data_IF_973567295669
#
_entry.id   IF_973567295669
#
_cell.length_a   1.000
_cell.length_b   1.000
_cell.length_c   1.000
_cell.angle_alpha   90.00
_cell.angle_beta   90.00
_cell.angle_gamma   90.00
#
_symmetry.space_group_name_H-M   'P 1'
#
loop_
_entity.id
_entity.type
_entity.pdbx_description
1 polymer ?
#
# COMPACT_ATOMS: atom_id res chain seq x y z
N UNK A 1 1.80 15.01 5.41
CA UNK A 1 0.90 15.17 4.49
C UNK A 1 -0.85 14.97 4.94
N UNK A 2 -1.29 13.29 5.21
CA UNK A 2 -2.43 13.44 5.65
C UNK A 2 -2.50 13.64 7.33
N UNK A 3 -1.81 13.88 7.93
CA UNK A 3 -2.04 14.57 9.30
C UNK A 3 -2.44 16.32 9.17
N UNK A 4 -1.62 16.38 8.52
CA UNK A 4 -2.08 18.36 8.41
C UNK A 4 -2.55 18.73 7.95
N UNK A 5 -3.05 17.78 6.40
CA UNK A 5 -4.31 18.13 5.88
C UNK A 5 -5.28 17.48 6.76
N UNK A 6 -5.30 16.79 7.51
CA UNK A 6 -6.88 16.03 7.92
C UNK A 6 -7.21 17.53 9.39
N UNK A 7 -5.77 17.80 9.70
CA UNK A 7 -5.79 18.94 11.04
C UNK A 7 -6.36 20.26 10.77
N UNK A 8 -6.07 20.50 9.09
CA UNK A 8 -6.22 21.64 8.57
C UNK A 8 -8.13 21.95 8.45
N UNK A 9 -8.10 21.27 7.97
CA UNK A 9 -9.71 20.64 7.47
C UNK A 9 -10.66 20.17 8.59
N UNK A 10 -10.61 19.87 9.33
CA UNK A 10 -11.10 19.37 10.50
C UNK A 10 -12.35 20.84 10.99
N UNK A 11 -11.33 22.34 11.46
CA UNK A 11 -12.67 23.13 11.64
C UNK A 11 -13.10 23.22 10.95
N UNK A 12 -13.59 22.95 9.56
CA UNK A 12 -14.08 23.31 7.93
C UNK A 12 -15.44 22.42 7.87
N UNK A 13 -15.35 20.93 8.55
CA UNK A 13 -15.82 20.16 8.15
C UNK A 13 -17.90 20.43 8.25
N UNK A 14 -18.50 19.85 8.03
CA UNK A 14 -20.28 19.86 8.00
C UNK A 14 -20.36 18.92 9.04
N UNK A 15 -21.42 18.85 9.77
CA UNK A 15 -21.37 17.68 10.55
C UNK A 15 -22.33 16.57 9.76
N UNK A 16 -22.29 17.11 8.30
CA UNK A 16 -22.79 15.31 7.67
C UNK A 16 -21.81 14.87 6.72
N UNK A 17 -20.59 15.53 6.85
CA UNK A 17 -19.35 14.77 5.94
C UNK A 17 -19.22 13.56 5.80
N UNK A 18 -19.00 12.91 4.86
CA UNK A 18 -18.31 11.43 5.31
C UNK A 18 -16.78 11.78 4.38
N UNK A 19 -15.95 11.06 5.28
CA UNK A 19 -14.14 11.24 4.86
C UNK A 19 -14.16 10.14 3.78
N UNK A 20 -13.38 10.52 3.06
CA UNK A 20 -12.73 9.42 2.17
C UNK A 20 -11.33 9.32 1.80
N UNK A 21 -10.63 8.29 2.87
CA UNK A 21 -9.28 8.29 1.85
C UNK A 21 -9.13 7.64 1.08
N UNK A 22 -8.40 8.04 -0.09
CA UNK A 22 -7.46 7.30 -1.18
C UNK A 22 -5.93 7.32 -0.89
N UNK A 23 -5.47 7.70 -0.11
CA UNK A 23 -4.02 7.68 0.35
C UNK A 23 -3.56 6.32 0.99
N UNK A 24 -2.42 5.96 0.58
CA UNK A 24 -2.25 4.82 0.61
C UNK A 24 -0.77 4.79 1.48
N UNK A 25 -0.03 3.83 2.99
CA UNK A 25 0.69 4.02 3.53
C UNK A 25 0.07 4.08 4.89
N UNK A 26 1.31 3.74 5.86
CA UNK A 26 1.47 4.12 7.07
C UNK A 26 2.02 5.42 7.93
N UNK A 27 1.45 5.32 8.98
CA UNK A 27 2.52 6.51 9.17
C UNK A 27 3.15 6.42 10.11
N UNK A 28 4.90 7.15 9.64
CA UNK A 28 5.87 6.66 10.97
C UNK A 28 5.74 7.11 12.16
N UNK A 29 6.63 6.24 12.90
CA UNK A 29 6.65 6.66 14.23
C UNK A 29 5.46 6.02 15.24
N UNK A 30 4.25 6.16 14.94
CA UNK A 30 2.82 5.75 15.38
C UNK A 30 2.42 4.57 14.52
N UNK A 31 2.79 4.50 13.29
CA UNK A 31 2.01 2.91 13.22
C UNK A 31 0.58 3.43 12.61
N UNK A 32 -0.11 4.53 12.70
CA UNK A 32 -1.22 4.73 12.42
C UNK A 32 -1.35 4.32 10.81
N UNK A 33 -2.98 3.89 10.33
CA UNK A 33 -3.37 3.59 9.03
C UNK A 33 -3.99 4.90 9.47
N UNK A 34 -4.07 5.26 7.62
CA UNK A 34 -5.15 6.91 7.25
C UNK A 34 -6.20 6.79 7.69
N UNK A 35 -7.28 6.34 8.17
CA UNK A 35 -8.35 5.78 8.55
C UNK A 35 -7.92 6.73 10.16
N UNK A 36 -6.94 5.73 10.95
CA UNK A 36 -7.29 6.20 12.30
C UNK A 36 -6.24 7.69 12.25
N UNK A 37 -5.29 8.26 11.29
CA UNK A 37 -4.78 9.48 11.45
C UNK A 37 -6.22 10.61 11.18
N UNK A 38 -7.35 9.83 10.20
CA UNK A 38 -8.35 11.35 10.38
C UNK A 38 -9.20 11.04 11.43
N UNK A 39 -9.82 9.66 12.12
CA UNK A 39 -10.06 9.34 13.45
C UNK A 39 -9.83 10.44 14.50
N UNK A 40 -8.02 10.49 14.72
CA UNK A 40 -8.08 11.51 15.62
C UNK A 40 -7.92 12.60 15.51
N UNK A 41 -7.59 13.42 14.22
CA UNK A 41 -7.50 15.07 14.14
C UNK A 41 -9.10 15.44 13.95
N UNK A 42 -10.13 14.26 13.17
CA UNK A 42 -11.41 15.34 13.80
C UNK A 42 -12.40 14.64 14.75
N UNK A 43 -11.28 14.18 16.05
CA UNK A 43 -11.82 13.68 17.70
C UNK A 43 -13.11 12.70 17.09
N UNK A 44 -13.10 11.57 16.12
CA UNK A 44 -14.03 11.04 15.77
C UNK A 44 -15.71 11.38 15.57
N UNK A 45 -15.72 12.44 15.08
CA UNK A 45 -16.98 13.12 14.69
C UNK A 45 -17.37 12.42 13.62
N UNK A 46 -16.74 12.02 12.52
CA UNK A 46 -16.99 11.92 11.21
C UNK A 46 -17.37 9.91 10.37
N UNK A 47 -17.88 9.81 10.02
CA UNK A 47 -17.83 8.53 9.36
C UNK A 47 -16.75 8.36 8.37
N UNK A 48 -15.30 7.46 8.41
CA UNK A 48 -14.35 7.04 7.14
C UNK A 48 -14.88 5.91 6.56
N UNK A 49 -14.08 5.94 5.35
CA UNK A 49 -14.01 5.44 4.98
C UNK A 49 -12.76 5.36 3.68
N UNK A 50 -11.95 3.86 3.64
CA UNK A 50 -11.00 3.86 2.71
C UNK A 50 -11.52 3.39 0.90
N UNK A 51 -10.37 4.16 0.01
CA UNK A 51 -11.03 3.68 -1.19
C UNK A 51 -9.23 3.17 -1.61
N UNK A 52 -9.43 1.73 -1.98
CA UNK A 52 -8.10 1.30 -2.34
C UNK A 52 -8.41 0.12 -3.80
N UNK A 53 -7.25 -0.19 -3.98
CA UNK A 53 -6.92 -1.57 -5.32
C UNK A 53 -6.21 -0.89 -6.47
N UNK A 54 -6.81 -1.42 -7.59
CA UNK A 54 -6.17 -1.97 -8.85
C UNK A 54 -6.35 -0.56 -9.36
N UNK A 55 -5.57 0.93 -9.39
CA UNK A 55 -6.08 1.82 -9.52
C UNK A 55 -4.99 3.11 -10.06
N UNK A 56 -3.99 2.95 -11.06
CA UNK A 56 -3.03 3.82 -11.57
C UNK A 56 -3.70 5.10 -12.03
N UNK A 57 -3.88 5.89 -11.58
CA UNK A 57 -4.33 7.53 -12.01
C UNK A 57 -4.01 7.47 -13.42
N UNK A 58 -2.95 7.11 -13.71
CA UNK A 58 -2.90 7.46 -15.68
C UNK A 58 -4.14 6.59 -16.45
N UNK A 59 -4.19 5.30 -16.35
CA UNK A 59 -5.31 4.55 -16.92
C UNK A 59 -6.92 4.73 -15.92
N UNK A 60 -6.93 5.48 -14.77
CA UNK A 60 -8.54 5.79 -14.44
C UNK A 60 -8.52 7.00 -15.15
N UNK A 61 -7.56 7.87 -15.57
CA UNK A 61 -7.57 9.04 -16.08
C UNK A 61 -8.36 9.15 -17.75
N UNK A 62 -7.58 8.16 -18.25
CA UNK A 62 -8.28 8.00 -19.66
C UNK A 62 -9.37 6.64 -19.87
N UNK A 63 -10.04 6.31 -18.29
CA UNK A 63 -10.93 6.14 -18.41
C UNK A 63 -11.09 4.39 -18.64
N UNK A 64 -10.19 4.04 -18.52
CA UNK A 64 -9.96 2.33 -18.76
C UNK A 64 -10.65 1.87 -17.59
N UNK A 65 -11.33 0.83 -18.09
CA UNK A 65 -11.98 -0.08 -16.54
C UNK A 65 -11.12 -0.42 -15.66
N UNK A 66 -11.58 -0.17 -14.53
CA UNK A 66 -11.12 -0.12 -13.24
C UNK A 66 -12.10 -0.48 -12.07
N UNK A 67 -11.54 -1.38 -10.95
CA UNK A 67 -12.15 -1.79 -9.70
C UNK A 67 -11.41 -1.33 -8.78
N UNK A 68 -12.37 -1.00 -7.91
CA UNK A 68 -11.99 -0.99 -6.42
C UNK A 68 -12.74 -1.42 -5.31
N UNK A 69 -12.24 -1.19 -3.68
CA UNK A 69 -12.95 -1.40 -3.01
C UNK A 69 -13.17 -0.25 -2.06
N UNK A 70 -14.03 -0.06 -1.64
CA UNK A 70 -14.87 0.75 -0.72
C UNK A 70 -14.70 0.72 0.90
N UNK A 71 -14.42 0.95 1.63
CA UNK A 71 -14.28 0.10 2.92
C UNK A 71 -14.48 0.54 3.90
N UNK A 72 -15.55 0.82 5.11
CA UNK A 72 -15.80 1.31 6.16
C UNK A 72 -16.31 0.24 7.28
N UNK A 73 -16.06 0.71 8.37
CA UNK A 73 -17.08 0.16 9.37
C UNK A 73 -18.44 0.18 9.54
N UNK A 74 -18.60 1.45 8.60
CA UNK A 74 -20.29 1.85 8.82
C UNK A 74 -20.57 1.35 7.31
N UNK A 75 -21.20 -0.02 6.88
CA UNK A 75 -21.77 -0.07 6.15
C UNK A 75 -22.76 1.01 5.13
N UNK A 76 -23.24 2.36 5.50
CA UNK A 76 -23.77 3.55 4.99
C UNK A 76 -22.48 4.08 4.27
N UNK A 77 -21.87 4.27 5.37
CA UNK A 77 -20.53 4.91 4.31
C UNK A 77 -20.21 4.64 2.82
N UNK A 78 -19.98 2.97 3.43
CA UNK A 78 -18.70 2.11 1.90
C UNK A 78 -19.93 2.52 0.87
N UNK A 79 -21.47 2.13 1.13
CA UNK A 79 -22.43 2.73 0.07
C UNK A 79 -22.68 3.66 -0.59
N UNK A 80 -22.28 4.67 0.17
CA UNK A 80 -22.17 6.15 -0.28
C UNK A 80 -20.95 6.57 -0.92
N UNK A 81 -20.03 6.18 -0.57
CA UNK A 81 -18.95 5.94 -1.67
C UNK A 81 -19.15 5.19 -2.94
N UNK A 82 -19.39 3.89 -2.96
CA UNK A 82 -19.49 3.33 -3.88
C UNK A 82 -20.69 3.93 -4.94
N UNK A 83 -21.66 4.70 -4.48
CA UNK A 83 -22.32 5.25 -5.04
C UNK A 83 -21.53 6.68 -6.03
N UNK A 84 -21.15 7.26 -5.07
CA UNK A 84 -20.66 8.81 -5.33
C UNK A 84 -19.24 8.31 -6.70
N UNK A 85 -18.84 7.28 -6.50
CA UNK A 85 -17.27 6.85 -7.20
C UNK A 85 -17.68 5.99 -8.25
N UNK A 86 -18.94 5.48 -8.83
CA UNK A 86 -18.84 3.39 -9.33
C UNK A 86 -19.74 4.63 -10.50
N UNK A 87 -19.31 4.03 -11.72
CA UNK A 87 -19.62 4.19 -13.04
C UNK A 87 -18.98 2.85 -14.20
N UNK A 88 -19.67 3.48 -15.28
CA UNK A 88 -19.50 1.85 -16.49
C UNK A 88 -18.00 1.64 -16.80
N UNK A 89 -16.96 2.54 -15.96
CA UNK A 89 -15.55 2.29 -16.67
C UNK A 89 -14.89 2.05 -15.23
N UNK A 90 -15.38 2.34 -13.90
CA UNK A 90 -15.16 2.75 -12.59
C UNK A 90 -15.47 1.57 -11.47
N UNK A 91 -15.32 0.25 -11.27
CA UNK A 91 -16.48 -0.89 -10.30
C UNK A 91 -15.94 -0.42 -8.84
N UNK A 92 -17.07 -0.36 -7.98
CA UNK A 92 -16.44 0.20 -6.67
C UNK A 92 -17.23 -1.42 -6.00
N UNK A 93 -16.77 -2.05 -5.31
CA UNK A 93 -17.11 -3.01 -3.98
C UNK A 93 -17.24 -2.39 -2.89
N UNK A 94 -17.68 -3.15 -1.83
CA UNK A 94 -18.17 -2.41 -0.51
C UNK A 94 -17.14 -3.49 0.29
N UNK A 95 -16.33 -2.93 1.44
CA UNK A 95 -16.10 -3.92 2.58
C UNK A 95 -16.37 -3.46 3.72
N UNK A 96 -16.66 -4.24 4.71
CA UNK A 96 -16.37 -3.70 6.55
C UNK A 96 -14.89 -4.14 6.79
N UNK A 97 -13.92 -4.64 5.89
CA UNK A 97 -12.83 -4.60 6.87
C UNK A 97 -11.71 -3.37 6.14
N UNK A 98 -12.05 -2.04 7.16
CA UNK A 98 -10.86 -0.98 6.85
C UNK A 98 -9.83 -1.34 6.49
N UNK A 99 -9.36 -2.31 7.90
CA UNK A 99 -8.00 -2.67 8.48
C UNK A 99 -6.91 -3.25 7.37
N UNK A 100 -7.90 -4.15 6.65
CA UNK A 100 -7.19 -5.18 5.63
C UNK A 100 -7.10 -4.25 3.68
N UNK A 101 -7.70 -3.51 3.91
CA UNK A 101 -7.65 -2.78 2.51
C UNK A 101 -6.78 -1.66 2.75
N UNK A 102 -6.53 -1.42 4.04
CA UNK A 102 -5.59 0.08 4.16
C UNK A 102 -4.02 -0.73 4.21
N UNK A 103 -3.93 -1.86 5.15
CA UNK A 103 -2.85 -2.38 4.96
C UNK A 103 -2.66 -3.44 3.99
N UNK A 104 -3.29 -3.66 3.07
CA UNK A 104 -2.59 -4.45 1.61
C UNK A 104 -2.27 -3.31 0.85
N UNK A 105 -3.06 -1.90 0.90
CA UNK A 105 -2.77 -1.12 -0.02
C UNK A 105 -1.01 -0.48 0.61
N UNK A 106 -1.05 -0.14 1.60
CA UNK A 106 0.52 0.09 2.35
C UNK A 106 1.08 -0.58 2.00
N UNK A 107 1.42 -2.22 2.36
CA UNK A 107 2.56 -2.76 2.73
C UNK A 107 3.20 -3.63 1.45
N UNK A 108 2.08 -3.40 -0.05
CA UNK A 108 2.15 -4.06 -1.29
C UNK A 108 3.94 -3.23 -1.82
N UNK A 109 4.07 -2.10 -1.18
CA UNK A 109 4.55 -1.39 -1.64
C UNK A 109 6.22 -1.59 -1.59
N UNK A 110 6.26 -2.24 -0.97
CA UNK A 110 7.53 -3.29 -0.19
C UNK A 110 8.28 -4.11 -1.33
N UNK A 111 6.87 -5.09 -1.49
CA UNK A 111 7.24 -6.41 -2.46
C UNK A 111 7.00 -5.36 -4.04
N UNK A 112 6.61 -4.54 -4.09
CA UNK A 112 6.78 -3.69 -5.66
C UNK A 112 8.22 -3.82 -5.69
N UNK A 113 8.78 -3.10 -4.26
CA UNK A 113 10.31 -2.46 -4.64
C UNK A 113 11.07 -4.00 -4.63
N UNK A 114 10.58 -5.13 -4.16
CA UNK A 114 10.81 -6.23 -4.21
C UNK A 114 11.14 -7.10 -5.40
N UNK A 115 10.32 -7.00 -6.80
CA UNK A 115 9.83 -7.48 -7.49
C UNK A 115 10.71 -6.60 -8.77
N UNK A 116 10.89 -5.62 -8.42
CA UNK A 116 11.69 -4.63 -9.26
C UNK A 116 13.01 -5.03 -8.96
N UNK A 117 13.90 -4.96 -8.02
CA UNK A 117 15.41 -5.48 -7.68
C UNK A 117 15.14 -6.66 -8.18
N UNK A 118 14.57 -7.71 -8.23
CA UNK A 118 14.55 -9.16 -9.47
C UNK A 118 14.71 -8.65 -10.27
N UNK A 119 13.90 -8.25 -11.15
CA UNK A 119 13.54 -7.30 -12.72
C UNK A 119 15.36 -6.38 -12.97
N UNK A 120 16.01 -5.71 -12.18
CA UNK A 120 17.09 -5.41 -11.84
C UNK A 120 18.67 -6.31 -11.94
N UNK A 121 18.15 -7.57 -11.66
CA UNK A 121 18.95 -7.77 -11.33
C UNK A 121 18.78 -9.15 -12.46
N UNK A 122 18.08 -9.33 -13.21
CA UNK A 122 18.16 -9.68 -14.85
C UNK A 122 16.92 -10.75 -14.33
N UNK A 123 16.33 -11.48 -13.41
CA UNK A 123 15.12 -12.75 -12.90
C UNK A 123 14.23 -12.19 -13.52
N UNK A 124 13.72 -13.29 -14.47
CA UNK A 124 11.87 -12.88 -14.67
C UNK A 124 10.84 -13.64 -14.32
N UNK A 125 9.73 -14.20 -14.95
CA UNK A 125 8.40 -14.13 -14.66
C UNK A 125 8.26 -15.51 -13.24
N UNK A 126 8.82 -16.34 -13.74
CA UNK A 126 8.70 -17.19 -12.51
C UNK A 126 9.77 -16.68 -11.13
N UNK A 127 10.06 -16.09 -11.13
CA UNK A 127 10.87 -15.77 -9.67
C UNK A 127 9.88 -14.56 -9.32
N UNK A 128 9.30 -13.72 -10.19
CA UNK A 128 8.66 -12.56 -9.82
C UNK A 128 6.83 -13.19 -9.35
N UNK A 129 6.63 -14.16 -9.88
CA UNK A 129 5.03 -15.18 -9.27
C UNK A 129 5.27 -15.46 -8.17
N UNK A 130 6.96 -16.15 -7.65
CA UNK A 130 6.95 -16.67 -6.93
C UNK A 130 7.30 -15.85 -5.64
N UNK A 131 7.92 -15.31 -5.65
CA UNK A 131 8.07 -13.68 -4.87
C UNK A 131 6.86 -13.28 -4.09
N UNK A 132 5.82 -12.56 -5.51
CA UNK A 132 4.20 -11.92 -5.49
C UNK A 132 3.71 -12.83 -4.38
N UNK A 133 3.82 -14.20 -4.53
CA UNK A 133 3.18 -15.46 -3.52
C UNK A 133 3.56 -15.42 -2.44
N UNK A 134 4.86 -15.60 -1.99
CA UNK A 134 5.45 -15.58 -0.41
C UNK A 134 5.21 -14.57 0.33
N UNK A 135 5.49 -13.35 -0.85
CA UNK A 135 5.43 -11.66 -0.05
C UNK A 135 3.37 -11.86 0.80
N UNK A 136 2.17 -12.32 -0.50
CA UNK A 136 1.34 -12.16 -0.11
C UNK A 136 0.92 -12.96 1.20
N UNK A 137 1.94 -14.18 1.61
CA UNK A 137 1.44 -14.91 2.96
C UNK A 137 2.20 -14.31 3.87
N UNK A 138 3.23 -13.58 3.63
CA UNK A 138 3.95 -12.59 5.01
C UNK A 138 2.64 -11.34 5.07
N UNK A 139 2.21 -10.54 4.21
CA UNK A 139 1.48 -9.72 4.19
C UNK A 139 -0.01 -10.09 5.01
N UNK A 140 -0.01 -11.05 4.56
CA UNK A 140 -1.49 -12.04 5.37
C UNK A 140 -1.67 -12.12 6.98
N UNK A 141 -0.11 -12.87 7.17
CA UNK A 141 0.13 -12.63 8.42
C UNK A 141 0.07 -11.74 9.34
N UNK A 142 0.83 -10.57 9.04
CA UNK A 142 1.25 -9.32 9.67
C UNK A 142 -0.62 -8.69 9.32
N UNK A 143 -1.65 -8.60 8.27
CA UNK A 143 -2.21 -8.15 8.49
C UNK A 143 -4.01 -8.47 9.06
N UNK A 144 -3.87 -10.11 9.64
CA UNK A 144 -4.45 -11.23 10.54
C UNK A 144 -4.09 -10.28 12.22
N UNK A 145 -2.71 -10.41 12.45
CA UNK A 145 -1.88 -9.82 13.52
C UNK A 145 -2.69 -8.34 14.13
N UNK A 146 -2.59 -7.52 12.82
CA UNK A 146 -3.35 -6.53 13.18
C UNK A 146 -4.74 -6.10 12.80
N UNK A 147 -5.68 -7.03 12.78
CA UNK A 147 -6.98 -7.07 13.13
C UNK A 147 -7.38 -6.95 11.65
N UNK A 148 -6.86 -7.16 10.53
CA UNK A 148 -7.68 -7.35 9.03
C UNK A 148 -7.83 -8.50 8.79
N UNK A 149 -8.99 -9.07 7.83
CA UNK A 149 -9.60 -10.40 7.24
C UNK A 149 -8.38 -10.57 6.03
N UNK A 150 -7.83 -12.20 6.41
CA UNK A 150 -7.36 -12.85 5.44
C UNK A 150 -8.09 -12.68 4.09
N UNK A 151 -9.76 -13.02 4.21
CA UNK A 151 -9.91 -12.93 2.76
C UNK A 151 -9.55 -11.57 1.76
N UNK A 152 -9.34 -10.52 2.20
CA UNK A 152 -9.40 -9.05 1.98
C UNK A 152 -8.14 -8.86 1.30
N UNK A 153 -6.79 -9.51 1.91
CA UNK A 153 -5.78 -9.72 1.24
C UNK A 153 -5.55 -10.56 -0.59
N UNK A 154 -6.17 -11.59 -0.36
CA UNK A 154 -6.89 -12.24 -1.37
C UNK A 154 -7.46 -11.56 -2.50
N UNK A 155 -8.23 -10.40 -2.17
CA UNK A 155 -9.33 -9.38 -3.27
C UNK A 155 -8.53 -8.26 -3.46
N UNK A 156 -9.55 -7.56 -4.50
CA UNK A 156 -9.34 -6.42 -5.18
C UNK A 156 -7.90 -5.52 -4.60
N UNK A 157 -8.18 -5.10 -2.93
CA UNK A 157 -7.26 -3.99 -2.51
C UNK A 157 -6.10 -4.70 -2.25
N UNK A 158 -6.11 -6.29 -2.11
CA UNK A 158 -4.84 -7.01 -1.78
C UNK A 158 -4.16 -7.08 -2.91
N UNK A 159 -4.32 -8.83 -3.95
CA UNK A 159 -3.47 -9.33 -4.42
C UNK A 159 -3.92 -8.67 -5.51
N UNK A 160 -5.05 -8.08 -6.49
CA UNK A 160 -5.11 -6.97 -7.85
C UNK A 160 -4.09 -6.26 -7.33
N UNK A 161 -4.25 -5.17 -6.04
CA UNK A 161 -3.55 -4.03 -6.70
C UNK A 161 -1.84 -4.37 -6.31
N UNK A 162 -1.33 -5.35 -5.81
CA UNK A 162 -0.19 -6.29 -5.86
C UNK A 162 0.24 -6.50 -6.93
N UNK A 163 -0.14 -6.87 -7.41
CA UNK A 163 -0.44 -7.75 -9.09
C UNK A 163 0.02 -6.78 -10.23
N UNK A 164 -0.76 -5.41 -9.93
CA UNK A 164 -0.44 -4.47 -11.19
C UNK A 164 0.54 -3.38 -10.59
N UNK A 165 0.76 -3.70 -9.45
CA UNK A 165 1.75 -2.53 -8.77
C UNK A 165 3.61 -3.70 -8.79
N UNK A 166 3.68 -4.41 -9.13
CA UNK A 166 4.87 -4.99 -9.18
C UNK A 166 4.55 -5.86 -10.81
N UNK A 167 3.92 -5.21 -11.86
CA UNK A 167 3.64 -5.62 -13.18
C UNK A 167 4.16 -4.39 -14.17
N UNK A 168 3.76 -3.20 -13.06
CA UNK A 168 3.52 -1.87 -14.33
C UNK A 168 4.67 -1.07 -14.25
N UNK A 169 5.18 -0.97 -14.80
CA UNK A 169 5.70 0.54 -15.16
C UNK A 169 5.40 2.15 -14.50
N UNK A 170 4.33 2.00 -14.28
CA UNK A 170 3.79 3.24 -13.74
C UNK A 170 4.23 3.32 -12.39
N UNK A 171 4.33 2.06 -11.63
CA UNK A 171 5.25 1.86 -10.17
C UNK A 171 6.47 2.28 -10.17
N UNK A 172 6.29 3.15 -9.29
CA UNK A 172 7.75 4.18 -8.57
C UNK A 172 8.46 2.90 -7.84
N UNK A 173 7.54 2.35 -7.51
CA UNK A 173 8.30 1.62 -6.42
C UNK A 173 9.22 0.39 -7.40
N UNK A 174 8.56 -0.48 -8.02
CA UNK A 174 9.05 -1.48 -9.03
C UNK A 174 10.15 -0.34 -9.67
N UNK A 175 10.09 0.43 -10.28
CA UNK A 175 11.37 1.14 -11.48
C UNK A 175 12.13 1.51 -10.33
N UNK A 176 12.20 1.40 -8.96
CA UNK A 176 13.11 2.22 -7.87
C UNK A 176 13.52 0.59 -7.49
N UNK A 177 13.10 -0.54 -7.62
CA UNK A 177 13.89 -1.53 -7.54
C UNK A 177 14.49 -2.18 -8.61
N UNK A 178 14.16 -1.69 -9.56
CA UNK A 178 14.74 -2.37 -11.03
C UNK A 178 16.54 -1.16 -10.83
N UNK A 179 16.50 -0.09 -10.60
CA UNK A 179 17.52 0.86 -10.09
C UNK A 179 18.50 -0.03 -9.06
N UNK A 180 18.05 -0.38 -8.07
CA UNK A 180 18.75 -0.53 -6.89
C UNK A 180 19.42 -2.23 -7.41
N UNK A 181 18.57 -2.99 -8.35
CA UNK A 181 18.77 -3.90 -8.44
C UNK A 181 20.28 -4.20 -9.94
N UNK A 182 20.30 -2.83 -9.97
CA UNK A 182 21.28 -2.57 -11.53
C UNK A 182 22.59 -2.17 -10.77
N UNK A 183 22.31 -1.78 -9.14
CA UNK A 183 23.47 -1.73 -7.77
C UNK A 183 23.71 -0.14 -8.04
N UNK A 184 22.64 0.44 -8.29
CA UNK A 184 22.79 2.06 -7.73
C UNK A 184 22.30 1.87 -6.27
N UNK A 185 23.32 3.18 -5.80
CA UNK A 185 22.89 3.15 -4.50
C UNK A 185 21.03 3.66 -4.20
N UNK A 186 21.23 3.36 -2.77
CA UNK A 186 19.28 3.93 -2.46
C UNK A 186 19.33 5.34 -2.74
N UNK A 187 20.55 6.37 -2.86
CA UNK A 187 20.62 7.89 -2.51
C UNK A 187 20.10 8.66 -4.29
N UNK A 188 20.93 7.09 -5.14
CA UNK A 188 21.14 7.56 -6.63
C UNK A 188 19.33 7.26 -7.09
N UNK A 189 19.27 5.88 -6.51
CA UNK A 189 17.62 5.06 -6.44
C UNK A 189 16.77 6.31 -6.33
N UNK A 190 16.70 7.21 -5.15
CA UNK A 190 15.30 8.29 -5.00
C UNK A 190 15.33 9.01 -5.76
N UNK A 191 16.62 9.32 -5.99
CA UNK A 191 16.32 10.85 -7.17
C UNK A 191 16.54 10.64 -8.35
N UNK A 192 17.12 9.42 -8.86
CA UNK A 192 16.07 9.07 -10.12
C UNK A 192 14.69 8.95 -10.55
N UNK A 193 14.45 8.45 -9.78
CA UNK A 193 13.14 7.85 -9.82
C UNK A 193 11.98 8.71 -10.01
N UNK A 194 12.50 10.08 -9.23
CA UNK A 194 11.47 11.31 -9.26
C UNK A 194 9.94 11.04 -8.69
N UNK A 195 9.61 11.94 -7.65
CA UNK A 195 8.68 11.90 -6.86
C UNK A 195 8.30 10.88 -5.41
N UNK A 196 8.07 10.90 -4.42
CA UNK A 196 8.09 9.86 -4.06
C UNK A 196 7.59 8.00 -4.08
N UNK A 197 8.56 7.49 -3.44
CA UNK A 197 8.94 6.27 -3.33
C UNK A 197 8.25 5.93 -2.40
N UNK A 198 7.25 5.03 -2.42
CA UNK A 198 6.62 4.81 -0.94
C UNK A 198 6.67 3.77 0.12
N UNK A 199 7.42 2.79 -0.70
CA UNK A 199 8.03 1.59 -0.69
C UNK A 199 9.16 1.58 0.56
N UNK A 200 10.12 2.76 0.30
CA UNK A 200 10.98 2.85 1.13
C UNK A 200 10.85 3.51 2.18
N UNK A 201 9.50 4.20 2.70
CA UNK A 201 9.21 4.38 3.79
C UNK A 201 7.86 3.44 4.83
N UNK A 202 7.62 2.89 3.90
CA UNK A 202 6.79 1.47 4.57
C UNK A 202 7.94 0.01 4.52
N UNK A 203 8.77 0.13 4.43
CA UNK A 203 10.01 -0.88 4.81
C UNK A 203 10.27 -0.62 6.19
N UNK A 204 10.55 0.43 6.14
CA UNK A 204 10.57 0.91 8.03
C UNK A 204 9.91 0.21 9.08
N UNK A 205 8.57 1.05 8.45
CA UNK A 205 7.27 0.55 9.56
C UNK A 205 6.36 -0.81 9.24
N UNK A 206 6.90 -1.56 8.21
CA UNK A 206 6.96 -3.00 8.30
C UNK A 206 7.63 -3.90 8.99
N UNK A 207 8.94 -3.34 8.95
CA UNK A 207 9.68 -4.07 9.99
C UNK A 207 9.51 -3.77 11.15
N UNK A 208 9.34 -2.37 11.43
CA UNK A 208 8.74 -2.35 13.20
C UNK A 208 7.86 -3.02 13.43
N UNK A 209 6.76 -3.21 12.51
CA UNK A 209 5.50 -3.76 13.19
C UNK A 209 5.50 -5.28 12.94
N UNK A 210 6.56 -5.31 12.45
CA UNK A 210 7.34 -7.05 12.26
C UNK A 210 7.60 -7.66 13.60
N UNK A 211 8.78 -6.84 14.24
CA UNK A 211 9.27 -6.51 15.37
C UNK A 211 8.10 -6.83 16.69
N UNK A 212 7.24 -5.58 16.38
CA UNK A 212 6.49 -5.45 17.81
C UNK A 212 5.58 -6.68 17.78
N UNK A 213 5.08 -7.26 16.52
CA UNK A 213 4.27 -8.22 16.64
C UNK A 213 4.58 -9.75 16.50
N UNK A 214 5.85 -10.43 16.12
CA UNK A 214 6.72 -11.20 16.51
C UNK A 214 6.14 -12.07 15.51
N UNK A 215 5.94 -11.49 13.65
CA UNK A 215 5.41 -11.72 12.54
C UNK A 215 6.50 -12.21 11.81
N UNK A 216 6.80 -13.38 11.62
CA UNK A 216 8.43 -13.67 10.47
C UNK A 216 7.95 -12.65 9.24
N UNK A 217 8.63 -11.96 8.22
CA UNK A 217 8.63 -11.50 7.51
C UNK A 217 9.87 -11.45 6.71
N UNK A 218 10.48 -12.35 5.90
CA UNK A 218 11.84 -12.57 5.52
C UNK A 218 11.88 -11.74 4.37
N UNK A 219 11.29 -11.88 3.56
CA UNK A 219 10.96 -10.83 2.31
C UNK A 219 11.09 -9.87 2.17
N UNK A 220 10.30 -8.89 3.24
CA UNK A 220 10.22 -7.57 3.64
C UNK A 220 11.35 -7.59 4.28
N UNK A 221 12.07 -7.99 5.25
CA UNK A 221 13.14 -7.55 5.95
C UNK A 221 14.95 -7.72 5.65
N UNK A 222 14.34 -8.15 3.89
CA UNK A 222 15.66 -7.70 2.92
C UNK A 222 15.45 -6.94 2.37
N UNK A 223 14.00 -6.42 1.98
CA UNK A 223 14.25 -5.13 1.20
C UNK A 223 14.54 -4.14 2.31
N UNK A 224 14.25 -4.04 3.82
CA UNK A 224 14.87 -3.17 4.82
C UNK A 224 15.85 -3.34 4.71
N UNK A 225 16.50 -4.31 5.05
CA UNK A 225 18.02 -4.63 4.98
C UNK A 225 18.95 -3.83 3.77
N UNK A 226 18.79 -4.17 2.51
CA UNK A 226 19.04 -3.40 1.55
C UNK A 226 19.03 -1.26 1.82
N UNK A 227 17.48 -1.13 1.91
CA UNK A 227 17.45 0.35 1.94
C UNK A 227 17.99 0.43 2.80
N UNK A 228 18.27 0.16 4.39
CA UNK A 228 18.32 0.58 5.80
C UNK A 228 19.95 0.61 6.08
N UNK A 229 19.88 -0.46 6.05
CA UNK A 229 20.93 -1.39 6.30
C UNK A 229 22.46 -1.59 4.91
N UNK A 230 22.25 -0.73 4.08
CA UNK A 230 23.08 -1.03 2.76
C UNK A 230 23.43 -2.65 2.32
N UNK A 231 23.07 -3.17 2.78
CA UNK A 231 23.29 -4.31 2.32
C UNK A 231 23.84 -5.02 0.99
N UNK A 232 24.26 -5.63 0.64
CA UNK A 232 24.34 -5.58 -1.14
C UNK A 232 23.25 -6.61 -1.53
N UNK A 233 22.73 -6.08 -2.90
CA UNK A 233 21.10 -6.56 -3.48
C UNK A 233 21.58 -7.96 -3.11
N UNK A 234 23.07 -9.05 -3.77
CA UNK A 234 23.74 -10.04 -4.48
C UNK A 234 23.60 -10.99 -3.10
N UNK A 235 23.75 -10.60 -1.61
CA UNK A 235 23.78 -11.26 -0.91
C UNK A 235 22.53 -11.59 0.11
N UNK A 236 21.55 -10.43 -0.49
CA UNK A 236 20.18 -10.70 0.67
C UNK A 236 19.01 -11.30 -0.63
N UNK A 237 19.02 -11.63 -1.70
CA UNK A 237 18.37 -12.19 -2.51
C UNK A 237 18.84 -13.36 -3.28
N UNK A 238 19.43 -14.48 -2.49
CA UNK A 238 19.75 -15.60 -2.58
C UNK A 238 18.81 -16.41 -1.75
#
# INVERSE_FOLDING_TARGET
AVRETAHAAAPLLRPDTLLVTAAKGIERDTHLRMSQILEQETGGAFPIAALSGPSHAEEVGRGLPTGCVAASVSQAAALTVQDAFMNDRFRVYTSPDIVGVELSGALKNVVALACGICDGMGYQDNTKALLMTRAMVELCHLGERLGGDRQTFGGLAGMGDLIVTCTSMHSRNRRAGILLGQGKSVGQTLAETGGVVEGYYAAASMHQLAEKTGVEMPICRCVYEILYRQRPVQEVAR
#
